data_IF_615314923208
#
_entry.id   IF_615314923208
#
_cell.length_a   1.000
_cell.length_b   1.000
_cell.length_c   1.000
_cell.angle_alpha   90.00
_cell.angle_beta   90.00
_cell.angle_gamma   90.00
#
_symmetry.space_group_name_H-M   'P 1'
#
loop_
_entity.id
_entity.type
_entity.pdbx_description
1 polymer ?
#
# COMPACT_ATOMS: atom_id res chain seq x y z
N UNK A 1 29.44 48.43 -13.00
CA UNK A 1 28.67 47.77 -11.92
C UNK A 1 28.75 45.90 -12.04
N UNK A 2 29.02 45.22 -12.83
CA UNK A 2 29.11 43.42 -12.82
C UNK A 2 30.04 43.07 -11.92
N UNK A 3 31.22 43.93 -12.07
CA UNK A 3 32.64 43.20 -11.50
C UNK A 3 32.50 42.96 -9.72
N UNK A 4 31.65 43.77 -8.94
CA UNK A 4 31.55 43.55 -7.66
C UNK A 4 30.37 42.69 -7.04
N UNK A 5 29.41 42.80 -7.58
CA UNK A 5 28.52 41.44 -7.52
C UNK A 5 28.90 40.23 -7.97
N UNK A 6 29.57 39.77 -8.28
CA UNK A 6 30.36 38.41 -8.69
C UNK A 6 31.36 38.24 -7.63
N UNK A 7 32.03 39.36 -6.98
CA UNK A 7 32.93 38.93 -6.13
C UNK A 7 32.59 39.01 -4.73
N UNK A 8 31.20 38.99 -4.25
CA UNK A 8 30.39 38.93 -3.11
C UNK A 8 29.82 37.60 -2.99
N UNK A 9 29.20 37.34 -4.77
CA UNK A 9 28.82 35.62 -4.69
C UNK A 9 29.54 34.85 -4.13
N UNK A 10 31.09 35.23 -4.97
CA UNK A 10 32.26 34.24 -4.65
C UNK A 10 32.84 34.19 -3.41
N UNK A 11 32.64 35.01 -2.45
CA UNK A 11 33.11 34.97 -0.93
C UNK A 11 32.18 34.25 -0.50
N UNK A 12 30.57 34.59 -0.84
CA UNK A 12 29.76 33.65 -0.03
C UNK A 12 29.76 32.20 -0.57
N UNK A 13 29.74 31.94 -1.86
CA UNK A 13 29.97 30.78 -2.28
C UNK A 13 31.31 29.46 -2.12
N UNK A 14 32.55 30.70 -1.69
CA UNK A 14 33.43 30.34 -1.34
C UNK A 14 34.16 29.36 -0.15
N UNK A 15 33.00 29.60 0.80
CA UNK A 15 32.98 29.14 2.36
C UNK A 15 33.02 27.93 2.41
N UNK A 16 31.22 27.39 1.51
CA UNK A 16 30.85 26.00 1.66
C UNK A 16 32.12 25.16 0.96
N UNK A 17 32.48 23.95 1.90
CA UNK A 17 33.16 23.19 1.50
C UNK A 17 32.60 21.89 0.44
N UNK A 18 32.83 21.48 -1.09
CA UNK A 18 32.42 20.19 -1.68
C UNK A 18 32.45 19.21 -0.73
N UNK A 19 32.96 19.10 0.19
CA UNK A 19 33.23 17.75 1.35
C UNK A 19 32.20 18.01 1.82
N UNK A 20 31.77 19.18 2.39
CA UNK A 20 30.07 19.26 3.16
C UNK A 20 29.68 18.83 2.77
N UNK A 21 29.08 19.05 1.46
CA UNK A 21 27.98 19.12 0.34
C UNK A 21 28.04 17.74 0.44
N UNK A 22 28.84 16.89 -0.12
CA UNK A 22 28.72 15.75 -0.48
C UNK A 22 28.44 15.03 0.75
N UNK A 23 29.12 15.00 2.07
CA UNK A 23 28.82 14.25 2.62
C UNK A 23 26.91 14.72 2.97
N UNK A 24 26.62 15.90 3.12
CA UNK A 24 25.10 15.90 3.63
C UNK A 24 24.28 15.53 2.17
N UNK A 25 24.18 14.99 1.20
CA UNK A 25 24.09 14.20 0.40
C UNK A 25 23.97 13.05 0.61
N UNK A 26 25.11 12.40 1.10
CA UNK A 26 25.19 11.03 1.50
C UNK A 26 24.32 10.66 2.98
N UNK A 27 24.35 11.13 3.73
CA UNK A 27 23.94 11.28 4.71
C UNK A 27 22.41 11.15 4.90
N UNK A 28 21.70 12.03 3.73
CA UNK A 28 20.23 12.59 3.89
C UNK A 28 19.86 11.61 2.68
N UNK A 29 20.88 11.19 1.87
CA UNK A 29 19.99 9.87 0.75
C UNK A 29 20.54 8.88 1.33
N UNK A 30 20.96 8.01 2.40
CA UNK A 30 21.05 7.26 2.77
C UNK A 30 20.14 7.13 4.32
N UNK A 31 19.59 8.01 4.60
CA UNK A 31 18.31 8.46 5.66
C UNK A 31 16.78 8.25 4.87
N UNK A 32 16.64 8.77 3.87
CA UNK A 32 15.82 8.85 3.09
C UNK A 32 15.34 7.22 2.48
N UNK A 33 16.79 7.13 1.60
CA UNK A 33 15.96 5.15 1.77
C UNK A 33 15.90 4.02 2.77
N UNK A 34 16.39 4.36 3.87
CA UNK A 34 16.34 3.60 5.13
C UNK A 34 14.76 4.18 5.80
N UNK A 35 14.14 5.19 5.76
CA UNK A 35 13.26 5.96 6.24
C UNK A 35 12.04 5.36 5.31
N UNK A 36 11.96 5.22 3.65
CA UNK A 36 11.45 4.84 2.62
C UNK A 36 10.64 3.48 2.75
N UNK A 37 12.15 2.71 3.26
CA UNK A 37 11.88 1.17 3.76
C UNK A 37 11.21 0.83 4.97
N UNK A 38 11.94 1.33 5.51
CA UNK A 38 10.95 1.23 7.46
C UNK A 38 9.17 1.54 6.82
N UNK A 39 9.01 2.62 6.23
CA UNK A 39 7.96 2.97 5.85
C UNK A 39 6.94 1.74 4.99
N UNK A 40 7.52 1.16 3.76
CA UNK A 40 6.66 0.53 3.24
C UNK A 40 6.53 -1.40 4.44
N UNK A 41 7.77 -1.14 4.72
CA UNK A 41 7.93 -2.62 5.56
C UNK A 41 7.03 -2.92 7.16
N UNK A 42 6.53 -1.68 7.49
CA UNK A 42 5.69 -1.12 8.40
C UNK A 42 4.22 -1.30 8.04
N UNK A 43 3.81 -1.01 6.63
CA UNK A 43 2.52 -1.29 5.78
C UNK A 43 2.45 -2.40 5.34
N UNK A 44 3.46 -3.14 5.20
CA UNK A 44 3.67 -4.73 5.34
C UNK A 44 3.09 -5.50 5.90
N UNK A 45 3.60 -5.29 7.50
CA UNK A 45 2.99 -6.09 8.52
C UNK A 45 1.85 -5.43 9.14
N UNK A 46 1.56 -4.23 8.69
CA UNK A 46 -0.14 -3.68 9.27
C UNK A 46 -1.41 -4.51 8.61
N UNK A 47 -0.76 -4.95 6.78
CA UNK A 47 -1.13 -5.35 5.97
C UNK A 47 -1.44 -7.13 6.49
N UNK A 48 -0.11 -7.52 6.93
CA UNK A 48 -0.24 -8.77 6.53
C UNK A 48 -1.24 -9.18 8.39
N UNK A 49 -1.05 -7.96 9.32
CA UNK A 49 -1.88 -8.46 9.90
C UNK A 49 -3.66 -8.68 10.18
N UNK A 50 -4.35 -7.21 9.63
CA UNK A 50 -5.32 -7.67 8.94
C UNK A 50 -5.51 -9.37 8.29
N UNK A 51 -4.61 -9.18 7.82
CA UNK A 51 -5.34 -10.78 6.44
C UNK A 51 -5.21 -11.89 7.53
N UNK A 52 -4.42 -12.04 8.48
CA UNK A 52 -4.05 -12.64 9.10
C UNK A 52 -5.59 -12.93 10.22
N UNK A 53 -6.14 -11.62 10.84
CA UNK A 53 -7.20 -11.28 11.33
C UNK A 53 -8.87 -11.58 10.78
N UNK A 54 -8.43 -11.93 9.67
CA UNK A 54 -9.74 -11.98 8.36
C UNK A 54 -9.22 -13.45 8.66
N UNK A 55 -8.68 -14.19 8.07
CA UNK A 55 -8.16 -15.41 8.28
C UNK A 55 -8.58 -16.30 9.72
N UNK A 56 -8.07 -15.85 10.50
CA UNK A 56 -8.19 -16.41 12.13
C UNK A 56 -10.10 -16.22 12.57
N UNK A 57 -11.06 -14.92 11.99
CA UNK A 57 -11.72 -15.04 12.34
C UNK A 57 -12.16 -14.05 13.33
N UNK A 58 -11.22 -13.18 13.44
CA UNK A 58 -11.21 -12.33 15.01
C UNK A 58 -12.31 -11.43 14.77
N UNK A 59 -12.78 -10.93 16.18
CA UNK A 59 -13.84 -10.43 15.85
C UNK A 59 -14.22 -9.18 15.57
N UNK A 60 -15.30 -8.73 14.75
CA UNK A 60 -15.29 -7.51 13.89
C UNK A 60 -14.93 -6.29 14.75
N UNK A 61 -14.99 -6.30 15.96
CA UNK A 61 -14.18 -4.91 16.50
C UNK A 61 -13.16 -4.79 16.52
N UNK A 62 -12.28 -5.84 16.39
CA UNK A 62 -10.70 -6.47 16.72
C UNK A 62 -9.69 -6.07 15.24
N UNK A 63 -10.79 -6.66 13.86
CA UNK A 63 -10.45 -6.32 13.02
C UNK A 63 -10.71 -4.73 12.33
N UNK A 64 -11.74 -4.25 12.70
CA UNK A 64 -12.05 -3.12 12.64
C UNK A 64 -10.74 -2.18 13.07
N UNK A 65 -10.05 -2.35 13.93
CA UNK A 65 -9.02 -1.92 15.09
C UNK A 65 -7.50 -1.89 14.02
N UNK A 66 -7.53 -3.31 13.55
CA UNK A 66 -6.50 -3.42 12.17
C UNK A 66 -6.46 -3.00 11.10
N UNK A 67 -7.55 -2.86 10.52
CA UNK A 67 -7.94 -1.77 9.51
C UNK A 67 -7.47 -0.35 9.79
N UNK A 68 -8.30 0.31 10.62
CA UNK A 68 -8.30 1.39 10.92
C UNK A 68 -6.43 2.02 11.03
N UNK A 69 -5.77 0.94 12.23
CA UNK A 69 -4.02 1.12 12.46
C UNK A 69 -3.85 1.48 10.83
N UNK A 70 -4.36 -0.01 10.09
CA UNK A 70 -3.68 0.41 8.56
C UNK A 70 -3.64 1.49 7.71
N UNK A 71 -5.12 1.70 7.94
CA UNK A 71 -5.05 3.25 7.06
C UNK A 71 -4.47 4.39 7.86
N UNK A 72 -4.92 4.34 9.19
CA UNK A 72 -3.97 5.36 9.43
C UNK A 72 -2.40 5.74 9.02
N UNK A 73 -1.95 4.13 9.15
CA UNK A 73 -0.55 4.44 8.78
C UNK A 73 -0.18 5.02 7.42
N UNK A 74 -1.15 3.93 6.19
CA UNK A 74 -0.52 4.07 4.58
C UNK A 74 -1.06 5.51 4.58
N UNK A 75 -1.85 6.49 5.12
CA UNK A 75 -2.62 8.07 4.70
C UNK A 75 -1.62 9.22 5.56
N UNK A 76 -0.69 8.34 6.39
CA UNK A 76 0.34 9.71 6.83
C UNK A 76 1.66 8.95 6.42
N UNK A 77 1.93 8.21 5.51
CA UNK A 77 3.49 8.08 5.57
C UNK A 77 3.33 7.99 4.30
N UNK A 78 4.42 7.99 2.96
CA UNK A 78 5.28 7.64 1.80
C UNK A 78 5.65 6.76 1.90
N UNK A 79 5.44 5.70 0.87
CA UNK A 79 5.78 4.54 0.28
C UNK A 79 5.16 3.90 0.57
N UNK A 80 3.96 3.78 1.21
CA UNK A 80 3.38 3.03 1.56
C UNK A 80 1.50 2.98 0.72
N UNK A 81 1.37 3.00 -0.98
CA UNK A 81 0.35 2.78 -1.27
C UNK A 81 -0.17 1.54 -1.54
N UNK A 82 -1.52 1.50 -1.07
CA UNK A 82 -2.10 0.13 -1.32
C UNK A 82 -3.37 0.10 -2.33
N UNK A 83 -3.50 1.54 -3.67
CA UNK A 83 -4.16 1.94 -4.29
C UNK A 83 -4.01 1.80 -5.47
N UNK A 84 -2.38 0.92 -5.86
CA UNK A 84 -2.49 0.58 -6.56
C UNK A 84 -2.96 -0.40 -7.29
N UNK A 85 -3.75 -0.72 -7.25
CA UNK A 85 -3.68 -2.50 -7.76
C UNK A 85 -5.68 -2.99 -8.19
N UNK A 86 -5.92 -1.74 -9.30
CA UNK A 86 -7.51 -1.74 -9.97
C UNK A 86 -6.99 -2.53 -11.48
N UNK A 87 -5.41 -2.33 -11.70
CA UNK A 87 -5.66 -2.33 -13.42
C UNK A 87 -4.00 -3.07 -13.55
N UNK A 88 -3.00 -3.14 -12.91
CA UNK A 88 -1.88 -3.78 -13.08
C UNK A 88 -1.49 -5.11 -12.69
N UNK A 89 -2.06 -5.94 -11.94
CA UNK A 89 -2.12 -7.16 -10.89
C UNK A 89 -1.07 -7.81 -11.47
N UNK A 90 -0.04 -7.19 -12.21
CA UNK A 90 1.15 -8.40 -12.70
C UNK A 90 2.77 -7.82 -12.00
N UNK A 91 2.35 -8.19 -10.24
CA UNK A 91 3.62 -7.65 -9.80
C UNK A 91 3.83 -6.62 -8.59
N UNK A 92 2.36 -6.28 -8.32
CA UNK A 92 2.28 -4.86 -7.04
C UNK A 92 1.68 -4.81 -6.32
N UNK A 93 1.55 -4.57 -4.65
CA UNK A 93 0.24 -4.79 -3.76
C UNK A 93 -0.70 -4.21 -3.75
N UNK A 94 -1.60 -5.82 -4.20
CA UNK A 94 -2.74 -5.58 -4.19
C UNK A 94 -4.07 -4.82 -2.95
N UNK A 95 -5.08 -4.36 -3.29
CA UNK A 95 -5.83 -3.62 -2.02
C UNK A 95 -6.20 -4.74 -1.39
N UNK A 96 -6.59 -4.47 0.27
CA UNK A 96 -6.42 -5.36 0.97
C UNK A 96 -7.98 -5.61 1.02
N UNK A 97 -8.16 -6.96 0.52
CA UNK A 97 -9.29 -8.14 0.60
C UNK A 97 -9.65 -9.06 2.07
N UNK A 98 -10.59 -8.90 2.22
CA UNK A 98 -11.09 -9.64 3.36
C UNK A 98 -11.60 -11.07 2.65
N UNK A 99 -11.52 -11.44 2.34
CA UNK A 99 -11.86 -13.07 2.00
C UNK A 99 -12.18 -14.17 2.52
N UNK A 100 -11.96 -14.60 3.64
CA UNK A 100 -12.58 -15.22 4.92
C UNK A 100 -13.66 -14.39 5.13
N UNK A 101 -13.62 -13.36 5.61
CA UNK A 101 -15.41 -12.88 5.85
C UNK A 101 -15.77 -12.52 4.67
N UNK A 102 -16.06 -12.40 3.35
CA UNK A 102 -16.77 -12.47 2.63
C UNK A 102 -16.81 -13.69 2.28
N UNK A 103 -16.25 -14.52 2.47
CA UNK A 103 -17.23 -16.53 2.25
C UNK A 103 -18.10 -16.91 3.32
N UNK A 104 -17.98 -16.51 4.83
CA UNK A 104 -18.56 -16.50 5.98
C UNK A 104 -20.09 -15.80 5.86
N UNK A 105 -19.56 -14.45 5.63
CA UNK A 105 -20.91 -13.59 5.61
C UNK A 105 -22.27 -13.87 4.35
N UNK A 106 -21.10 -14.36 3.45
CA UNK A 106 -21.71 -15.02 1.97
C UNK A 106 -22.63 -16.04 2.30
N UNK A 107 -21.95 -16.97 3.36
CA UNK A 107 -22.19 -18.75 3.74
C UNK A 107 -23.66 -18.04 4.61
N UNK A 108 -23.45 -17.24 5.32
CA UNK A 108 -24.72 -16.70 6.25
C UNK A 108 -25.62 -15.88 5.89
N UNK A 109 -25.24 -15.42 4.80
CA UNK A 109 -26.72 -14.94 4.05
C UNK A 109 -27.54 -15.81 3.57
N UNK A 110 -26.65 -16.74 2.65
CA UNK A 110 -27.39 -18.25 1.54
C UNK A 110 -28.37 -18.74 3.31
N UNK A 111 -27.61 -19.13 4.13
CA UNK A 111 -28.01 -19.78 5.31
C UNK A 111 -29.64 -19.42 5.82
N UNK A 112 -29.08 -17.72 5.56
CA UNK A 112 -30.60 -17.05 6.25
C UNK A 112 -31.68 -16.93 5.15
N UNK A 113 -31.39 -17.03 3.66
CA UNK A 113 -32.24 -16.97 2.58
C UNK A 113 -33.30 -18.15 2.39
N UNK A 114 -32.39 -19.57 2.67
CA UNK A 114 -32.79 -20.93 2.65
C UNK A 114 -33.69 -21.03 3.60
N UNK A 115 -33.51 -20.34 5.21
CA UNK A 115 -34.48 -20.63 5.98
C UNK A 115 -35.97 -19.69 6.46
N UNK A 116 -36.01 -18.61 5.40
CA UNK A 116 -36.62 -17.82 4.88
C UNK A 116 -37.37 -18.52 3.62
N UNK A 117 -36.90 -18.89 2.93
CA UNK A 117 -37.53 -20.09 2.01
C UNK A 117 -38.07 -21.52 2.15
N UNK A 118 -37.90 -21.71 3.60
CA UNK A 118 -38.00 -23.16 3.87
C UNK A 118 -37.52 -24.32 2.95
N UNK A 119 -36.28 -23.74 2.31
CA UNK A 119 -35.64 -24.97 1.73
C UNK A 119 -35.12 -25.47 2.57
N UNK A 120 -33.83 -27.03 2.36
CA UNK A 120 -33.19 -27.70 2.98
C UNK A 120 -32.02 -27.40 3.41
N UNK A 121 -31.69 -26.91 4.53
CA UNK A 121 -30.01 -26.63 5.03
C UNK A 121 -29.74 -27.24 5.11
N UNK A 122 -29.74 -28.83 5.15
CA UNK A 122 -28.32 -29.62 5.36
C UNK A 122 -27.68 -29.66 3.88
N UNK A 123 -28.71 -29.25 2.38
CA UNK A 123 -27.98 -29.27 1.28
C UNK A 123 -26.26 -27.99 1.36
N UNK A 124 -26.84 -27.37 2.31
CA UNK A 124 -25.95 -26.18 2.30
C UNK A 124 -24.68 -26.61 3.05
N UNK A 125 -25.13 -27.19 4.36
CA UNK A 125 -23.92 -28.47 5.24
C UNK A 125 -23.26 -28.81 4.05
N UNK A 126 -23.57 -30.02 3.70
CA UNK A 126 -23.00 -30.63 2.46
C UNK A 126 -22.32 -30.14 1.71
N UNK A 127 -22.54 -29.40 0.83
CA UNK A 127 -21.79 -28.31 -0.47
C UNK A 127 -20.90 -27.83 0.51
N UNK A 128 -20.95 -27.12 1.81
CA UNK A 128 -20.38 -26.86 2.53
C UNK A 128 -18.47 -27.41 2.95
N UNK A 129 -18.85 -28.49 3.47
CA UNK A 129 -17.90 -29.42 3.67
C UNK A 129 -17.31 -30.15 2.20
N UNK A 130 -17.90 -30.15 1.60
CA UNK A 130 -16.73 -30.28 0.46
C UNK A 130 -16.17 -29.29 -0.71
N UNK A 131 -16.58 -28.03 -0.48
CA UNK A 131 -15.60 -26.87 -1.00
C UNK A 131 -14.90 -26.76 0.30
N UNK A 132 -14.48 -26.72 1.65
CA UNK A 132 -13.72 -26.17 2.27
C UNK A 132 -12.44 -27.09 2.80
N UNK A 133 -11.97 -28.21 1.84
CA UNK A 133 -10.84 -28.71 1.62
C UNK A 133 -9.25 -27.70 1.51
N UNK A 134 -8.57 -28.01 1.82
CA UNK A 134 -7.20 -26.89 1.92
C UNK A 134 -7.09 -26.90 0.49
N UNK A 135 -7.33 -27.49 -0.80
CA UNK A 135 -6.97 -27.52 -2.22
C UNK A 135 -8.28 -26.40 -2.97
N UNK A 136 -8.65 -25.85 -2.47
CA UNK A 136 -9.83 -25.19 -2.99
C UNK A 136 -9.43 -23.43 -1.98
N UNK A 137 -8.87 -22.96 -3.06
CA UNK A 137 -8.61 -21.49 -2.56
C UNK A 137 -9.47 -20.76 -1.99
N UNK A 138 -9.50 -19.73 -0.92
CA UNK A 138 -10.69 -19.22 -0.12
C UNK A 138 -11.43 -17.94 -1.09
N UNK A 139 -10.63 -17.76 -1.96
CA UNK A 139 -11.12 -16.84 -3.13
C UNK A 139 -12.39 -17.59 -4.01
N UNK A 140 -12.51 -18.92 -4.18
CA UNK A 140 -12.78 -19.87 -4.92
C UNK A 140 -14.16 -20.52 -4.23
N UNK A 141 -14.17 -20.50 -2.95
CA UNK A 141 -14.87 -21.58 -1.84
C UNK A 141 -16.33 -20.81 -2.50
N UNK A 142 -17.00 -19.57 -2.29
CA UNK A 142 -18.11 -20.04 -2.72
C UNK A 142 -18.67 -19.99 -3.94
N UNK A 143 -17.66 -20.02 -5.27
CA UNK A 143 -18.36 -20.47 -6.56
C UNK A 143 -18.39 -21.77 -6.64
N UNK A 144 -17.38 -23.32 -5.34
CA UNK A 144 -17.60 -24.49 -5.57
C UNK A 144 -18.96 -24.51 -4.74
N UNK A 145 -19.25 -23.98 -3.50
CA UNK A 145 -20.46 -24.24 -2.83
C UNK A 145 -21.67 -23.97 -3.57
N UNK A 146 -21.49 -22.49 -4.90
CA UNK A 146 -22.50 -22.65 -5.58
C UNK A 146 -22.67 -23.62 -6.57
N UNK A 147 -21.84 -23.85 -7.12
CA UNK A 147 -21.81 -25.41 -8.31
C UNK A 147 -22.59 -26.61 -7.38
N UNK A 148 -21.86 -26.41 -6.22
CA UNK A 148 -22.00 -28.38 -5.47
C UNK A 148 -23.70 -28.37 -5.19
N UNK A 149 -24.38 -27.01 -4.90
CA UNK A 149 -25.25 -26.38 -4.24
C UNK A 149 -26.20 -27.14 -5.77
N UNK A 150 -26.19 -26.32 -6.79
CA UNK A 150 -26.64 -26.59 -7.80
C UNK A 150 -26.92 -27.79 -8.04
N UNK A 151 -25.67 -28.91 -7.75
CA UNK A 151 -25.41 -30.05 -8.61
C UNK A 151 -26.78 -31.13 -7.50
N UNK A 152 -26.55 -30.90 -6.17
CA UNK A 152 -27.02 -31.52 -5.02
C UNK A 152 -28.90 -30.93 -4.92
N UNK A 153 -29.59 -30.14 -5.34
CA UNK A 153 -30.97 -29.86 -5.35
C UNK A 153 -31.21 -30.05 -6.79
N UNK A 154 -30.56 -30.69 -8.10
CA UNK A 154 -30.92 -30.38 -9.22
C UNK A 154 -31.44 -28.87 -9.77
N UNK A 155 -30.47 -28.12 -9.47
CA UNK A 155 -31.32 -26.10 -10.04
C UNK A 155 -32.34 -26.28 -8.89
N UNK A 156 -33.03 -26.53 -8.11
CA UNK A 156 -33.95 -26.26 -7.24
C UNK A 156 -34.13 -25.71 -5.91
N UNK A 157 -32.19 -25.50 -6.02
CA UNK A 157 -32.26 -24.27 -4.98
C UNK A 157 -32.75 -22.79 -5.12
N UNK A 158 -32.82 -22.12 -3.83
CA UNK A 158 -33.39 -20.66 -4.44
C UNK A 158 -31.78 -19.98 -4.05
N UNK A 159 -32.01 -19.39 -5.64
CA UNK A 159 -31.32 -18.38 -6.13
C UNK A 159 -30.86 -16.74 -5.21
N UNK A 160 -29.67 -16.90 -4.36
CA UNK A 160 -29.29 -16.15 -3.30
C UNK A 160 -28.25 -14.86 -4.29
N UNK A 161 -28.69 -13.92 -4.36
CA UNK A 161 -28.31 -12.34 -4.56
C UNK A 161 -26.75 -12.16 -4.06
N UNK A 162 -25.58 -12.57 -4.81
CA UNK A 162 -24.42 -12.18 -4.23
C UNK A 162 -24.22 -11.18 -3.56
N UNK A 163 -23.49 -11.13 -1.99
CA UNK A 163 -23.05 -9.93 -1.42
C UNK A 163 -21.95 -9.24 -2.61
N UNK A 164 -22.19 -7.82 -2.18
CA UNK A 164 -21.33 -6.97 -3.24
C UNK A 164 -19.62 -6.86 -2.32
N UNK A 165 -19.20 -7.03 -3.52
CA UNK A 165 -17.45 -7.05 -2.80
C UNK A 165 -16.66 -5.98 -2.26
N UNK A 166 -17.50 -5.04 -2.68
CA UNK A 166 -16.55 -3.75 -2.42
C UNK A 166 -16.72 -3.03 -0.85
N UNK A 167 -17.44 -3.88 -0.21
CA UNK A 167 -17.69 -3.96 1.30
C UNK A 167 -16.11 -4.74 1.73
N UNK A 168 -15.80 -5.75 1.40
CA UNK A 168 -15.09 -6.20 1.82
C UNK A 168 -13.52 -6.08 1.16
N UNK A 169 -13.35 -4.79 -0.06
CA UNK A 169 -12.07 -4.48 -0.43
C UNK A 169 -11.87 -3.00 0.01
N UNK A 170 -10.49 -2.99 0.57
CA UNK A 170 -10.12 -1.79 1.17
C UNK A 170 -8.77 -1.07 -0.09
N UNK A 171 -9.19 0.32 0.05
CA UNK A 171 -8.19 1.22 -1.05
C UNK A 171 -7.76 1.98 -0.11
N UNK A 172 -6.64 2.16 0.24
CA UNK A 172 -5.91 3.08 1.02
C UNK A 172 -4.76 4.03 -0.36
N UNK A 173 -4.59 5.09 -0.03
CA UNK A 173 -3.59 6.52 -0.91
C UNK A 173 -2.66 6.79 0.06
N UNK A 174 -1.62 6.45 -0.09
CA UNK A 174 -0.17 7.50 0.50
C UNK A 174 0.49 8.78 -0.17
N UNK A 175 -0.05 9.98 0.83
CA UNK A 175 0.53 10.94 0.55
C UNK A 175 1.88 10.50 -0.17
N UNK A 176 2.23 11.87 -1.22
CA UNK A 176 3.34 11.81 -1.76
C UNK A 176 4.30 12.18 -1.11
N UNK A 177 4.26 12.88 0.22
CA UNK A 177 5.19 13.78 0.86
C UNK A 177 4.93 13.06 2.47
N UNK A 178 5.41 12.81 3.22
CA UNK A 178 5.31 12.79 4.85
C UNK A 178 6.43 13.57 5.47
N UNK A 179 5.98 14.10 6.86
CA UNK A 179 6.51 14.97 7.88
C UNK A 179 7.43 13.89 8.21
N UNK A 180 8.04 13.26 8.30
CA UNK A 180 8.84 11.98 9.00
C UNK A 180 10.33 12.34 8.57
N UNK A 181 11.27 10.69 9.07
CA UNK A 181 12.58 10.92 8.67
C UNK A 181 13.07 10.44 7.02
N UNK A 182 12.02 9.77 6.49
CA UNK A 182 11.53 9.50 5.40
C UNK A 182 11.92 10.85 4.16
N UNK A 183 10.43 11.90 4.76
CA UNK A 183 10.53 12.80 3.87
C UNK A 183 11.00 14.05 4.05
N UNK A 184 11.98 14.18 5.48
CA UNK A 184 12.55 15.39 6.13
C UNK A 184 14.05 15.11 5.07
N UNK A 185 14.14 13.60 5.13
CA UNK A 185 15.86 12.92 4.34
C UNK A 185 15.63 13.04 2.57
N UNK A 186 14.46 13.34 2.08
CA UNK A 186 14.10 13.16 0.93
C UNK A 186 14.21 14.77 0.50
N UNK A 187 13.53 15.84 1.45
CA UNK A 187 13.88 17.18 1.00
C UNK A 187 15.27 17.73 1.31
N UNK A 188 15.99 16.98 1.97
CA UNK A 188 17.28 17.69 2.15
C UNK A 188 18.46 17.10 0.95
N UNK A 189 18.08 15.73 0.69
CA UNK A 189 18.96 15.22 -0.48
C UNK A 189 18.57 16.11 -1.72
N UNK A 190 17.19 16.05 -1.81
CA UNK A 190 16.57 17.29 -3.15
C UNK A 190 17.42 18.05 -2.87
N UNK A 191 17.56 19.18 -1.99
CA UNK A 191 17.66 20.23 -1.93
C UNK A 191 19.79 20.77 -2.34
N UNK A 192 19.87 19.50 -1.19
CA UNK A 192 21.63 19.85 -1.51
C UNK A 192 22.06 19.12 -2.79
N UNK A 193 21.33 18.39 -3.58
CA UNK A 193 21.26 17.69 -4.88
C UNK A 193 21.76 19.18 -5.94
N UNK A 194 20.39 19.96 -5.48
CA UNK A 194 20.70 20.63 -6.45
C UNK A 194 21.72 22.16 -6.02
N UNK A 195 21.71 22.53 -4.90
CA UNK A 195 23.12 23.08 -4.27
C UNK A 195 24.55 22.91 -4.90
N UNK A 196 24.56 21.60 -4.93
CA UNK A 196 25.59 20.51 -5.79
C UNK A 196 25.79 20.99 -7.24
N UNK A 197 24.48 21.03 -7.57
CA UNK A 197 24.30 21.03 -9.15
C UNK A 197 24.72 22.50 -9.50
N UNK A 198 24.40 23.96 -8.87
CA UNK A 198 24.45 24.96 -9.17
C UNK A 198 25.47 25.42 -8.58
N UNK A 199 26.27 24.54 -8.04
CA UNK A 199 28.01 25.16 -7.96
C UNK A 199 29.04 24.54 -8.92
N UNK A 200 28.12 23.58 -9.54
CA UNK A 200 29.43 22.87 -10.26
C UNK A 200 29.14 24.00 -11.71
N UNK A 201 27.73 24.76 -12.02
CA UNK A 201 27.71 25.19 -12.79
C UNK A 201 28.20 26.24 -12.59
N UNK A 202 28.08 27.13 -11.76
CA UNK A 202 28.93 28.66 -11.55
C UNK A 202 30.32 28.19 -11.85
N UNK A 203 31.01 27.08 -11.06
CA UNK A 203 32.52 26.92 -11.48
C UNK A 203 32.78 26.70 -12.88
N UNK A 204 31.90 26.18 -13.65
CA UNK A 204 32.10 25.89 -14.90
C UNK A 204 31.67 27.23 -15.75
N UNK A 205 31.08 28.04 -15.72
CA UNK A 205 30.83 29.31 -16.24
C UNK A 205 32.27 30.63 -15.84
N UNK A 206 32.48 30.28 -14.66
CA UNK A 206 33.83 31.03 -14.11
C UNK A 206 35.03 30.45 -14.80
N UNK A 207 34.82 29.18 -14.64
CA UNK A 207 36.72 28.71 -14.92
C UNK A 207 36.35 28.88 -17.06
N UNK A 208 35.31 28.85 -17.63
CA UNK A 208 35.35 29.21 -18.99
C UNK A 208 35.70 30.82 -19.32
N UNK A 209 35.10 31.60 -18.32
CA UNK A 209 35.38 33.04 -18.42
C UNK A 209 36.71 33.57 -18.50
N UNK A 210 37.57 32.87 -17.15
CA UNK A 210 39.02 33.26 -16.98
C UNK A 210 39.72 32.37 -18.32
N UNK A 211 39.21 31.65 -18.55
CA UNK A 211 39.88 30.57 -19.73
C UNK A 211 39.87 32.02 -20.89
N UNK A 212 38.75 32.56 -21.65
CA UNK A 212 38.78 33.41 -22.48
C UNK A 212 39.19 34.77 -22.16
N UNK A 213 39.95 35.17 -21.24
CA UNK A 213 40.39 36.57 -21.15
C UNK A 213 42.00 35.94 -20.72
#
# INVERSE_FOLDING_TARGET
>A
MHKRLSRHLWKIWGSLSLWSIGLMVVLSGLGSVYGLRNNNLRMVELREAVLTADEQGEGQQQLDEKLKELANFVTTHMNTDLSRGRELAIDGEAPVQLAYKYYYDSILNIATYVKSSQANLSLLGEARIACEVSSVPISERLQCVNQELANLSHDKFPQVEPLSKDFYVYDFASPVWSPDLAGFSLIIFGLTIILLLLRFIVGAIIARRVKNN
#
